data_IF_214471300512
#
_entry.id   IF_214471300512
#
_cell.length_a   1.000
_cell.length_b   1.000
_cell.length_c   1.000
_cell.angle_alpha   90.00
_cell.angle_beta   90.00
_cell.angle_gamma   90.00
#
_symmetry.space_group_name_H-M   'P 1'
#
loop_
_entity.id
_entity.type
_entity.pdbx_description
1 polymer ?
#
# COMPACT_ATOMS: atom_id res chain seq x y z
N UNK A 1 -8.01 8.73 -25.79
CA UNK A 1 -9.14 9.18 -25.09
C UNK A 1 -9.79 7.72 -23.81
N UNK A 2 -10.09 7.20 -24.45
CA UNK A 2 -10.62 5.98 -23.22
C UNK A 2 -9.80 5.72 -22.37
N UNK A 3 -8.55 5.56 -22.59
CA UNK A 3 -7.61 4.96 -21.48
C UNK A 3 -7.69 6.00 -20.56
N UNK A 4 -7.15 7.55 -21.04
CA UNK A 4 -7.00 8.36 -20.04
C UNK A 4 -8.48 8.07 -19.40
N UNK A 5 -9.76 8.29 -19.56
CA UNK A 5 -10.70 7.98 -18.50
C UNK A 5 -10.92 6.67 -17.68
N UNK A 6 -9.96 6.10 -18.25
CA UNK A 6 -10.33 4.19 -17.25
C UNK A 6 -9.15 4.72 -16.18
N UNK A 7 -8.04 5.78 -16.67
CA UNK A 7 -7.13 5.41 -15.53
C UNK A 7 -7.44 6.77 -14.27
N UNK A 8 -8.13 7.32 -14.68
CA UNK A 8 -8.75 7.92 -14.44
C UNK A 8 -9.53 7.36 -12.78
N UNK A 9 -10.45 6.57 -13.40
CA UNK A 9 -11.50 6.24 -12.61
C UNK A 9 -11.03 4.89 -11.99
N UNK A 10 -9.68 3.96 -12.24
CA UNK A 10 -9.16 3.42 -11.56
C UNK A 10 -8.45 4.18 -10.24
N UNK A 11 -7.45 4.85 -10.00
CA UNK A 11 -7.06 5.47 -9.50
C UNK A 11 -8.01 5.68 -8.15
N UNK A 12 -8.93 6.75 -8.86
CA UNK A 12 -10.22 7.06 -7.70
C UNK A 12 -10.69 5.83 -6.94
N UNK A 13 -11.02 4.83 -7.43
CA UNK A 13 -11.53 3.70 -7.02
C UNK A 13 -10.45 2.90 -5.95
N UNK A 14 -9.32 2.63 -6.19
CA UNK A 14 -8.00 2.72 -5.20
C UNK A 14 -8.27 3.62 -4.01
N UNK A 15 -8.43 4.19 -4.30
CA UNK A 15 -8.39 5.59 -2.87
C UNK A 15 -9.50 5.23 -2.16
N UNK A 16 -10.82 5.06 -3.02
CA UNK A 16 -11.96 4.51 -2.40
C UNK A 16 -11.77 3.37 -1.49
N UNK A 17 -11.16 2.02 -2.06
CA UNK A 17 -10.78 0.90 -1.76
C UNK A 17 -10.22 1.28 -0.45
N UNK A 18 -9.15 1.77 -0.43
CA UNK A 18 -8.21 2.52 0.37
C UNK A 18 -8.95 2.97 1.74
N UNK A 19 -10.01 3.78 1.57
CA UNK A 19 -10.90 4.01 2.80
C UNK A 19 -11.67 2.99 3.40
N UNK A 20 -12.15 1.98 2.31
CA UNK A 20 -13.11 0.89 2.98
C UNK A 20 -12.33 -0.17 3.70
N UNK A 21 -10.86 -0.32 3.30
CA UNK A 21 -10.07 -1.37 3.25
C UNK A 21 -9.68 -1.17 5.17
N UNK A 22 -9.33 0.04 5.23
CA UNK A 22 -8.70 0.75 6.53
C UNK A 22 -9.05 0.01 7.50
N UNK A 23 -10.95 0.62 7.70
CA UNK A 23 -11.85 0.63 8.99
C UNK A 23 -11.98 -1.26 8.58
N UNK A 24 -11.75 -1.63 7.66
CA UNK A 24 -12.09 -3.41 7.82
C UNK A 24 -10.71 -4.09 8.70
N UNK A 25 -9.40 -3.89 8.24
CA UNK A 25 -8.54 -3.57 8.66
C UNK A 25 -8.29 -3.74 10.10
N UNK A 26 -8.60 -2.71 10.73
CA UNK A 26 -8.13 -2.86 11.92
C UNK A 26 -9.37 -3.53 12.91
N UNK A 27 -10.82 -3.52 12.36
CA UNK A 27 -11.87 -4.57 12.63
C UNK A 27 -11.21 -6.01 12.65
N UNK A 28 -10.63 -7.04 11.54
CA UNK A 28 -9.98 -8.31 11.00
C UNK A 28 -8.78 -8.23 12.35
N UNK A 29 -7.29 -7.51 12.29
CA UNK A 29 -7.08 -7.01 13.51
C UNK A 29 -7.32 -7.24 15.10
N UNK A 30 -8.19 -6.60 15.21
CA UNK A 30 -8.74 -7.06 16.56
C UNK A 30 -9.67 -8.46 16.87
N UNK A 31 -10.47 -8.52 15.71
CA UNK A 31 -10.80 -10.05 15.46
C UNK A 31 -10.45 -11.27 15.27
N UNK A 32 -9.07 -11.14 14.87
CA UNK A 32 -7.95 -12.02 14.56
C UNK A 32 -6.49 -12.04 16.02
N UNK A 33 -6.42 -11.02 16.51
CA UNK A 33 -5.50 -11.02 17.77
C UNK A 33 -6.00 -11.81 18.54
N UNK A 34 -5.25 -13.20 18.55
CA UNK A 34 -5.70 -14.57 19.90
C UNK A 34 -5.64 -14.15 21.10
N UNK A 35 -6.59 -12.90 21.63
CA UNK A 35 -6.39 -12.63 23.01
C UNK A 35 -7.73 -12.32 23.06
N UNK A 36 -8.16 -13.26 23.96
CA UNK A 36 -9.19 -13.04 25.31
C UNK A 36 -8.23 -11.76 26.27
N UNK A 37 -7.28 -10.86 26.07
CA UNK A 37 -7.07 -9.80 26.57
C UNK A 37 -6.80 -8.87 25.60
N UNK A 38 -7.44 -8.76 24.49
CA UNK A 38 -7.80 -7.61 23.73
C UNK A 38 -8.99 -6.82 23.71
N UNK A 39 -9.68 -7.71 24.76
CA UNK A 39 -11.18 -6.47 25.11
C UNK A 39 -10.09 -5.11 25.53
N UNK A 40 -9.91 -4.31 24.48
CA UNK A 40 -9.64 -2.92 25.02
C UNK A 40 -10.11 -2.31 26.47
N UNK A 41 -11.33 -2.21 26.35
CA UNK A 41 -12.40 -2.50 27.93
C UNK A 41 -12.78 -3.40 27.86
N UNK A 42 -13.38 -4.25 29.51
CA UNK A 42 -14.09 -5.00 29.69
C UNK A 42 -14.97 -4.48 30.05
N UNK A 43 -15.96 -4.02 29.26
CA UNK A 43 -17.46 -4.21 29.90
C UNK A 43 -18.25 -4.85 30.04
N UNK A 44 -18.98 -5.18 31.27
CA UNK A 44 -19.60 -5.86 31.91
C UNK A 44 -20.73 -6.50 30.80
N UNK A 45 -21.34 -6.16 30.38
CA UNK A 45 -22.62 -6.05 29.16
C UNK A 45 -21.41 -6.44 27.70
N UNK A 46 -21.65 -7.75 27.37
CA UNK A 46 -21.27 -8.71 26.68
C UNK A 46 -21.98 -7.60 25.23
N UNK A 47 -22.60 -7.17 24.74
CA UNK A 47 -22.82 -6.83 23.69
C UNK A 47 -22.72 -5.29 23.60
N UNK A 48 -22.25 -4.60 24.66
CA UNK A 48 -21.43 -3.10 24.43
C UNK A 48 -20.19 -3.80 24.83
N UNK A 49 -19.78 -4.80 24.75
CA UNK A 49 -18.60 -5.07 24.92
C UNK A 49 -17.89 -5.50 23.49
N UNK A 50 -18.67 -6.08 22.51
CA UNK A 50 -18.30 -6.42 21.29
C UNK A 50 -18.81 -5.02 20.21
N UNK A 51 -19.69 -4.23 20.54
CA UNK A 51 -20.00 -3.10 19.77
C UNK A 51 -18.62 -2.26 20.15
N UNK A 52 -18.43 -2.16 21.05
CA UNK A 52 -17.11 -1.09 21.61
C UNK A 52 -15.97 -1.60 20.69
N UNK A 53 -15.14 -3.18 21.13
CA UNK A 53 -14.14 -3.44 20.62
C UNK A 53 -14.51 -4.01 18.50
N UNK A 54 -15.54 -3.83 18.21
CA UNK A 54 -15.60 -4.50 16.91
C UNK A 54 -16.29 -2.97 16.13
N UNK A 55 -16.77 -2.04 16.57
CA UNK A 55 -17.15 -1.48 15.74
C UNK A 55 -16.30 0.00 16.07
N UNK A 56 -16.41 0.72 17.02
CA UNK A 56 -15.95 1.72 17.86
C UNK A 56 -14.51 2.12 17.67
N UNK A 57 -13.80 0.79 18.32
CA UNK A 57 -12.52 0.64 18.46
C UNK A 57 -11.75 1.23 16.79
N UNK A 58 -12.39 0.22 16.21
CA UNK A 58 -12.01 0.65 14.59
C UNK A 58 -11.89 1.38 13.84
N UNK A 59 -13.28 2.57 14.29
CA UNK A 59 -13.47 3.41 13.85
C UNK A 59 -12.39 4.94 14.34
N UNK A 60 -12.47 4.47 15.52
CA UNK A 60 -11.33 5.55 16.19
C UNK A 60 -10.09 5.87 15.70
N UNK A 61 -9.10 3.59 15.37
CA UNK A 61 -7.93 3.67 15.36
C UNK A 61 -8.01 4.07 13.80
N UNK A 62 -9.19 3.65 12.56
CA UNK A 62 -8.92 4.21 10.88
C UNK A 62 -9.09 5.69 10.91
N UNK A 63 -9.76 6.39 12.24
CA UNK A 63 -10.28 7.94 11.65
C UNK A 63 -9.04 8.94 10.97
N UNK A 64 -7.57 8.56 11.92
CA UNK A 64 -6.85 9.47 11.56
C UNK A 64 -6.14 9.15 9.71
N UNK A 65 -6.44 8.14 9.18
CA UNK A 65 -6.03 7.68 7.77
C UNK A 65 -7.44 7.94 7.01
N UNK A 66 -8.35 7.90 7.75
CA UNK A 66 -9.57 8.46 6.73
C UNK A 66 -10.23 9.70 6.48
N UNK A 67 -9.17 10.74 7.68
CA UNK A 67 -9.38 12.17 7.42
C UNK A 67 -8.12 12.31 6.24
N UNK A 68 -7.08 11.60 6.26
CA UNK A 68 -5.98 11.73 5.57
C UNK A 68 -6.28 11.68 3.86
N UNK A 69 -7.26 10.63 3.97
CA UNK A 69 -7.50 10.47 2.97
C UNK A 69 -8.75 11.05 2.35
N UNK A 70 -9.96 11.28 3.12
CA UNK A 70 -10.67 12.67 2.71
C UNK A 70 -9.93 14.03 2.27
N UNK A 71 -8.80 14.74 3.43
CA UNK A 71 -8.29 15.69 3.20
C UNK A 71 -7.33 15.86 1.39
N UNK A 72 -6.88 14.71 1.23
CA UNK A 72 -5.88 14.63 -0.07
C UNK A 72 -6.38 14.08 -1.31
N UNK A 73 -7.58 13.57 -0.89
CA UNK A 73 -8.23 12.44 -1.99
C UNK A 73 -7.53 13.03 -3.47
N UNK A 74 -8.13 14.19 -4.13
CA UNK A 74 -7.54 14.30 -5.07
C UNK A 74 -6.16 14.44 -5.79
N UNK A 75 -4.85 14.93 -4.47
CA UNK A 75 -3.52 14.68 -4.57
C UNK A 75 -3.21 13.22 -4.61
N UNK A 76 -3.98 12.55 -4.08
CA UNK A 76 -3.98 11.06 -3.84
C UNK A 76 -4.01 10.27 -5.23
N UNK A 77 -4.82 10.15 -5.82
CA UNK A 77 -5.42 10.12 -7.25
C UNK A 77 -4.59 10.88 -8.31
N UNK A 78 -4.00 11.98 -8.12
CA UNK A 78 -3.29 12.65 -9.36
C UNK A 78 -1.38 12.13 -8.86
N UNK A 79 -1.58 11.51 -8.00
CA UNK A 79 0.11 10.93 -7.97
C UNK A 79 0.38 10.22 -8.30
N UNK A 80 -0.92 8.91 -8.41
CA UNK A 80 -0.39 7.69 -9.51
C UNK A 80 -0.27 8.32 -10.68
N UNK A 81 -0.68 9.43 -11.30
CA UNK A 81 -0.49 9.39 -13.14
C UNK A 81 0.81 9.98 -12.58
N UNK A 82 0.98 11.47 -11.64
CA UNK A 82 2.72 11.33 -11.53
C UNK A 82 3.30 10.69 -11.59
N UNK A 83 3.48 9.82 -10.96
CA UNK A 83 3.88 8.73 -10.26
C UNK A 83 4.39 7.96 -11.83
N UNK A 84 3.26 7.54 -12.70
CA UNK A 84 3.29 6.75 -13.61
C UNK A 84 3.98 7.25 -14.92
N UNK A 85 3.94 8.58 -15.05
CA UNK A 85 4.98 9.53 -15.68
C UNK A 85 6.65 9.59 -15.33
N UNK A 86 6.58 10.31 -14.04
CA UNK A 86 7.86 10.46 -13.81
C UNK A 86 8.68 9.23 -13.65
N UNK A 87 8.26 8.05 -12.95
CA UNK A 87 8.90 6.93 -12.83
C UNK A 87 8.50 6.03 -14.05
N UNK A 88 8.04 6.17 -14.88
CA UNK A 88 7.79 5.44 -15.36
C UNK A 88 9.37 4.79 -16.68
N UNK A 89 10.24 4.64 -15.81
CA UNK A 89 11.40 3.88 -16.50
C UNK A 89 11.26 2.74 -15.58
N UNK A 90 10.36 2.41 -14.38
CA UNK A 90 10.45 1.34 -14.19
C UNK A 90 8.81 0.92 -14.16
N UNK A 91 9.50 -0.36 -14.87
CA UNK A 91 8.47 -1.43 -15.07
C UNK A 91 7.66 -1.81 -14.34
N UNK A 92 5.60 -1.36 -14.11
CA UNK A 92 5.14 -1.59 -13.32
C UNK A 92 4.65 -2.69 -12.59
N UNK A 93 5.15 -3.78 -13.33
CA UNK A 93 5.12 -5.03 -12.23
C UNK A 93 6.71 -4.90 -10.97
N UNK A 94 7.22 -3.82 -11.08
CA UNK A 94 8.20 -3.43 -9.65
C UNK A 94 7.31 -2.86 -8.63
N UNK A 95 6.74 -1.87 -9.50
CA UNK A 95 5.67 -1.06 -8.62
C UNK A 95 4.51 -2.16 -7.30
N UNK A 96 4.30 -2.77 -8.46
CA UNK A 96 3.39 -3.95 -7.36
C UNK A 96 4.08 -4.51 -7.02
N UNK A 97 5.40 -5.44 -6.98
CA UNK A 97 6.26 -6.04 -5.45
C UNK A 97 6.24 -4.83 -4.70
N UNK A 98 7.10 -3.88 -5.07
CA UNK A 98 7.35 -2.48 -3.79
C UNK A 98 5.81 -2.60 -2.95
N UNK A 99 5.05 -2.10 -4.14
CA UNK A 99 3.69 -1.87 -3.40
C UNK A 99 3.04 -3.04 -2.07
N UNK A 100 3.12 -4.41 -2.69
CA UNK A 100 2.64 -5.40 -2.07
C UNK A 100 3.68 -5.60 -0.75
N UNK A 101 4.50 -5.29 -0.89
CA UNK A 101 5.90 -5.72 0.55
C UNK A 101 5.52 -4.32 1.37
N UNK A 102 5.48 -3.02 0.86
CA UNK A 102 4.81 -2.00 1.72
C UNK A 102 3.46 -1.95 1.98
N UNK A 103 2.47 -2.77 1.76
CA UNK A 103 1.09 -2.61 2.26
C UNK A 103 1.26 -3.51 3.38
N UNK A 104 1.82 -4.86 3.01
CA UNK A 104 2.21 -5.72 4.24
C UNK A 104 2.94 -5.29 5.40
N UNK A 105 3.70 -4.69 5.48
CA UNK A 105 4.76 -3.98 6.29
C UNK A 105 3.97 -2.96 7.05
N UNK A 106 2.85 -1.94 6.24
CA UNK A 106 2.09 -0.88 6.93
C UNK A 106 1.28 -2.12 7.60
N UNK A 107 0.58 -2.87 7.48
CA UNK A 107 -0.27 -3.57 7.92
C UNK A 107 0.39 -4.22 9.33
N UNK A 108 1.03 -4.89 8.86
CA UNK A 108 1.82 -5.52 10.11
C UNK A 108 2.37 -4.98 11.06
N UNK A 109 3.36 -3.56 10.99
CA UNK A 109 4.31 -2.75 11.81
C UNK A 109 3.45 -1.61 12.03
N UNK A 110 3.23 -0.66 10.80
CA UNK A 110 3.36 0.88 10.40
C UNK A 110 1.84 0.94 11.03
N UNK A 111 0.20 0.70 10.67
CA UNK A 111 -0.51 0.68 11.26
C UNK A 111 -0.99 0.53 12.52
N UNK A 112 -0.64 -0.47 13.24
CA UNK A 112 -1.21 -1.13 14.77
C UNK A 112 -0.19 -0.29 15.70
N UNK A 113 1.20 0.18 15.25
CA UNK A 113 1.85 0.73 16.01
C UNK A 113 1.60 2.40 15.77
N UNK A 114 0.77 2.96 15.28
CA UNK A 114 0.98 4.52 15.20
C UNK A 114 -0.11 5.12 15.25
N UNK A 115 -1.14 4.21 14.61
CA UNK A 115 -2.39 4.71 14.28
C UNK A 115 -3.42 5.20 16.30
N UNK A 116 -3.06 4.38 16.96
CA UNK A 116 -3.79 4.93 18.22
C UNK A 116 -3.07 6.56 18.52
N UNK A 117 -1.92 6.50 18.36
CA UNK A 117 -1.35 8.21 18.34
C UNK A 117 -1.76 8.89 17.96
N UNK A 118 -2.00 8.30 16.60
CA UNK A 118 -2.38 9.32 15.52
C UNK A 118 -3.79 9.84 15.45
N UNK A 119 -4.90 8.84 16.64
CA UNK A 119 -6.30 8.90 16.61
C UNK A 119 -6.26 10.05 17.27
N UNK A 120 -5.66 10.29 18.85
CA UNK A 120 -5.19 11.51 19.48
C UNK A 120 -5.24 12.59 18.78
N UNK A 121 -4.07 12.71 18.04
CA UNK A 121 -3.67 13.91 16.89
C UNK A 121 -4.80 14.52 16.31
N UNK A 122 -5.23 13.34 15.72
CA UNK A 122 -6.20 13.72 14.65
C UNK A 122 -7.56 14.15 15.26
N UNK A 123 -8.31 14.01 16.86
CA UNK A 123 -9.32 13.77 17.26
C UNK A 123 -8.68 15.81 18.12
N UNK A 124 -7.79 16.05 18.25
CA UNK A 124 -7.00 17.08 18.42
C UNK A 124 -7.45 18.56 17.54
N UNK A 125 -6.22 17.88 16.56
CA UNK A 125 -6.78 18.59 15.55
C UNK A 125 -7.72 19.58 15.11
N UNK A 126 -9.12 18.20 14.89
CA UNK A 126 -10.73 18.32 14.40
C UNK A 126 -11.05 19.38 15.35
N UNK A 127 -11.03 18.77 16.80
CA UNK A 127 -11.43 19.57 17.67
C UNK A 127 -11.13 21.18 17.75
N UNK A 128 -9.69 21.61 17.46
CA UNK A 128 -8.95 22.59 17.04
C UNK A 128 -10.01 23.74 15.77
N UNK A 129 -10.07 22.85 14.81
CA UNK A 129 -10.43 23.49 13.70
C UNK A 129 -12.21 23.43 13.88
N UNK A 130 -12.89 23.00 14.36
CA UNK A 130 -13.88 23.17 15.25
C UNK A 130 -14.32 24.24 15.64
N UNK A 131 -13.31 24.61 16.45
CA UNK A 131 -13.56 25.86 17.66
C UNK A 131 -13.03 27.06 16.51
N UNK A 132 -11.96 27.28 15.71
CA UNK A 132 -10.99 27.89 15.47
C UNK A 132 -12.66 28.27 13.98
N UNK A 133 -12.46 27.87 13.98
CA UNK A 133 -13.90 27.80 11.71
C UNK A 133 -15.22 28.78 12.57
N UNK A 134 -15.35 28.74 13.99
CA UNK A 134 -16.34 29.95 14.50
C UNK A 134 -15.85 31.03 15.13
N UNK A 135 -15.90 32.01 13.88
CA UNK A 135 -15.31 33.52 14.53
C UNK A 135 -16.51 34.17 15.39
N UNK A 136 -17.86 33.73 15.41
CA UNK A 136 -18.37 34.51 16.32
C UNK A 136 -18.81 34.10 17.70
N UNK A 137 -17.81 32.72 18.07
CA UNK A 137 -17.97 32.39 19.39
C UNK A 137 -15.93 33.55 19.65
N UNK A 138 -15.61 33.77 19.08
CA UNK A 138 -14.52 34.40 19.13
C UNK A 138 -14.78 36.08 19.63
N UNK A 139 -16.16 36.50 19.47
CA UNK A 139 -16.19 37.79 19.25
C UNK A 139 -17.06 37.99 20.36
N UNK A 140 -17.91 37.22 21.06
CA UNK A 140 -18.91 37.25 22.24
C UNK A 140 -18.27 37.49 23.96
N UNK A 141 -17.24 36.48 24.34
CA UNK A 141 -16.85 36.07 25.59
C UNK A 141 -15.77 35.58 25.64
N UNK A 142 -14.48 35.59 26.58
CA UNK A 142 -13.22 34.45 26.60
C UNK A 142 -14.07 33.24 27.52
N UNK A 143 -14.19 33.74 28.46
CA UNK A 143 -15.33 32.57 29.51
C UNK A 143 -16.30 32.10 28.69
N UNK A 144 -17.26 32.25 27.50
CA UNK A 144 -18.07 31.14 27.11
C UNK A 144 -16.72 30.26 26.02
N UNK A 145 -15.99 31.05 25.09
CA UNK A 145 -14.75 30.45 24.21
C UNK A 145 -14.22 29.10 25.20
N UNK A 146 -13.64 29.71 26.38
CA UNK A 146 -13.24 28.46 27.45
C UNK A 146 -13.67 27.54 27.56
N UNK A 147 -15.47 27.54 28.35
CA UNK A 147 -16.23 26.20 28.12
C UNK A 147 -16.69 25.69 27.10
N UNK A 148 -16.85 26.14 25.98
CA UNK A 148 -17.42 25.57 24.85
C UNK A 148 -15.67 24.56 24.47
N UNK A 149 -14.42 25.04 24.46
CA UNK A 149 -13.46 24.17 24.41
C UNK A 149 -13.48 23.01 25.21
N UNK A 150 -13.38 22.97 26.91
CA UNK A 150 -13.28 21.94 27.45
C UNK A 150 -14.25 21.43 26.81
N UNK A 151 -15.47 21.60 26.48
CA UNK A 151 -17.23 20.67 26.21
C UNK A 151 -16.25 19.90 24.66
N UNK A 152 -15.78 20.57 23.76
CA UNK A 152 -15.50 20.17 22.44
C UNK A 152 -14.41 19.20 22.76
N UNK A 153 -13.37 19.56 23.45
CA UNK A 153 -12.46 18.84 23.55
C UNK A 153 -12.53 17.37 24.41
N UNK A 154 -13.19 17.65 25.18
CA UNK A 154 -13.48 16.53 26.58
C UNK A 154 -14.51 15.77 25.25
N UNK A 155 -15.59 15.90 24.63
CA UNK A 155 -16.25 15.29 24.01
C UNK A 155 -15.27 14.44 23.07
N UNK A 156 -14.48 14.77 22.17
CA UNK A 156 -14.05 13.89 21.03
C UNK A 156 -12.58 13.77 21.24
N UNK A 157 -12.12 14.02 22.33
CA UNK A 157 -10.67 13.41 22.61
C UNK A 157 -10.98 12.09 23.75
N UNK A 158 -12.32 12.01 24.56
CA UNK A 158 -12.69 11.23 25.38
C UNK A 158 -12.50 9.67 25.11
N UNK A 159 -12.57 9.48 23.56
CA UNK A 159 -12.55 8.38 23.41
C UNK A 159 -11.31 7.93 22.77
N UNK A 160 -10.79 8.72 21.39
CA UNK A 160 -9.49 8.50 21.14
C UNK A 160 -8.53 8.10 21.87
N UNK A 161 -8.66 8.68 23.41
CA UNK A 161 -7.42 8.92 24.62
C UNK A 161 -7.66 7.47 25.69
N UNK A 162 -8.84 7.04 24.89
CA UNK A 162 -9.33 6.03 26.21
C UNK A 162 -8.83 4.70 24.94
N UNK A 163 -9.22 4.68 23.99
CA UNK A 163 -8.96 3.33 23.18
C UNK A 163 -6.94 4.03 22.76
N UNK A 164 -7.00 4.63 22.80
CA UNK A 164 -5.38 4.68 22.76
C UNK A 164 -4.38 4.22 23.87
N UNK A 165 -5.25 4.75 25.50
CA UNK A 165 -4.64 3.91 25.91
C UNK A 165 -5.05 2.49 26.50
N UNK A 166 -5.37 2.12 26.18
CA UNK A 166 -6.06 0.58 26.53
C UNK A 166 -5.01 -0.17 25.30
N UNK A 167 -4.95 0.59 23.73
CA UNK A 167 -5.23 -0.60 23.22
C UNK A 167 -2.79 -0.86 22.80
N UNK A 168 -2.74 0.55 23.97
CA UNK A 168 -0.78 0.59 24.06
C UNK A 168 -0.59 -0.21 25.48
N UNK A 169 -1.83 -0.41 26.56
CA UNK A 169 -1.59 -1.73 27.64
C UNK A 169 -1.75 -2.71 26.84
N UNK A 170 -2.12 -3.34 25.78
CA UNK A 170 -2.48 -4.75 25.51
C UNK A 170 -1.07 -4.66 23.80
N UNK A 171 -0.26 -3.37 23.79
CA UNK A 171 0.35 -3.54 22.54
C UNK A 171 1.61 -4.70 22.68
N UNK A 172 2.26 -4.91 23.72
CA UNK A 172 3.53 -5.84 24.10
C UNK A 172 2.47 -7.50 23.64
N UNK A 173 1.78 -7.84 24.24
CA UNK A 173 1.01 -9.36 23.41
C UNK A 173 0.75 -9.13 22.06
N UNK A 174 0.11 -8.29 21.83
CA UNK A 174 -0.06 -7.79 20.05
C UNK A 174 0.91 -7.75 18.98
N UNK A 175 2.02 -7.00 19.85
CA UNK A 175 3.45 -6.70 18.94
C UNK A 175 3.74 -8.52 18.49
N UNK A 176 3.90 -9.64 19.97
CA UNK A 176 4.71 -10.26 19.92
C UNK A 176 3.51 -11.47 18.86
N UNK A 177 2.37 -11.26 18.59
CA UNK A 177 1.48 -12.31 17.93
C UNK A 177 1.55 -11.77 16.51
N UNK A 178 1.47 -10.01 16.49
CA UNK A 178 1.75 -9.71 14.66
C UNK A 178 3.25 -10.38 14.44
N UNK A 179 4.36 -10.36 15.00
CA UNK A 179 5.88 -10.35 14.84
C UNK A 179 5.25 -12.15 14.52
N UNK A 180 5.00 -12.75 15.04
CA UNK A 180 4.91 -14.82 14.90
C UNK A 180 4.08 -14.80 13.77
N UNK A 181 2.61 -13.87 13.85
CA UNK A 181 2.24 -13.86 12.12
C UNK A 181 2.83 -13.35 11.14
N UNK A 182 3.90 -12.70 11.64
CA UNK A 182 4.53 -12.22 9.76
C UNK A 182 5.59 -12.87 9.80
N UNK A 183 6.28 -13.59 11.06
CA UNK A 183 7.30 -14.40 10.50
C UNK A 183 6.87 -16.14 9.70
N UNK A 184 5.54 -16.37 10.04
CA UNK A 184 4.55 -17.39 9.41
C UNK A 184 4.40 -17.00 8.38
N UNK A 185 4.36 -15.77 8.23
CA UNK A 185 3.06 -15.22 6.68
C UNK A 185 4.36 -14.77 5.67
N UNK A 186 5.54 -13.94 5.66
CA UNK A 186 6.50 -13.84 5.05
C UNK A 186 7.06 -14.17 3.90
N UNK A 187 7.35 -15.32 4.02
CA UNK A 187 7.67 -16.06 2.51
C UNK A 187 6.61 -16.43 1.76
N UNK A 188 5.22 -16.81 2.18
CA UNK A 188 3.90 -16.48 1.13
C UNK A 188 3.93 -14.93 1.05
N UNK A 189 4.08 -14.09 1.52
CA UNK A 189 4.03 -12.20 0.94
C UNK A 189 5.40 -11.99 0.14
N UNK A 190 6.48 -12.75 0.35
CA UNK A 190 7.47 -12.60 -0.70
C UNK A 190 7.00 -13.32 -1.82
N UNK A 191 6.68 -15.01 -1.67
CA UNK A 191 6.22 -15.53 -2.94
C UNK A 191 5.45 -15.34 -3.80
N UNK A 192 4.37 -15.14 -3.37
CA UNK A 192 3.05 -14.06 -3.57
C UNK A 192 3.44 -12.94 -4.57
N UNK A 193 4.60 -11.69 -4.09
CA UNK A 193 5.25 -11.01 -5.12
C UNK A 193 5.58 -11.57 -5.93
N UNK A 194 6.35 -12.48 -5.73
CA UNK A 194 7.31 -13.24 -7.16
C UNK A 194 6.43 -13.61 -8.28
N UNK A 195 5.86 -14.36 -7.87
CA UNK A 195 4.44 -15.09 -8.74
C UNK A 195 3.78 -13.74 -9.53
N UNK A 196 3.42 -12.33 -9.55
CA UNK A 196 3.30 -11.62 -10.10
C UNK A 196 3.90 -11.21 -10.77
N UNK A 197 5.34 -10.84 -10.12
CA UNK A 197 6.44 -10.23 -10.97
C UNK A 197 7.18 -11.06 -12.02
N UNK A 198 6.81 -12.71 -11.83
CA UNK A 198 7.44 -13.46 -13.20
C UNK A 198 6.49 -13.41 -14.37
N UNK A 199 5.38 -13.70 -13.73
CA UNK A 199 3.94 -13.49 -15.06
C UNK A 199 4.20 -12.63 -15.78
N UNK A 200 4.36 -11.22 -14.31
CA UNK A 200 4.16 -10.06 -16.06
C UNK A 200 5.46 -10.09 -16.77
N UNK A 201 6.82 -10.64 -16.31
CA UNK A 201 7.78 -10.38 -16.86
C UNK A 201 7.65 -11.10 -18.09
N UNK A 202 7.43 -12.42 -17.80
CA UNK A 202 6.62 -13.37 -19.15
C UNK A 202 5.83 -12.84 -20.47
N UNK A 203 5.06 -12.07 -19.49
CA UNK A 203 3.82 -11.34 -20.48
C UNK A 203 4.48 -10.81 -21.17
N UNK A 204 4.96 -9.28 -20.45
CA UNK A 204 5.82 -8.29 -21.36
C UNK A 204 6.78 -8.82 -21.94
N UNK A 205 7.77 -9.75 -22.22
CA UNK A 205 8.65 -10.10 -22.94
C UNK A 205 8.07 -11.05 -24.41
N UNK A 206 7.18 -11.76 -24.24
CA UNK A 206 6.02 -11.91 -25.01
C UNK A 206 5.43 -10.90 -26.33
N UNK A 207 4.69 -10.09 -25.30
CA UNK A 207 4.56 -9.02 -26.01
C UNK A 207 5.58 -8.01 -26.90
N UNK A 208 6.93 -7.82 -26.65
CA UNK A 208 8.15 -7.65 -27.00
C UNK A 208 8.43 -7.97 -28.60
N UNK A 209 8.28 -9.83 -28.19
CA UNK A 209 9.00 -10.52 -29.49
C UNK A 209 7.69 -10.50 -30.78
N UNK A 210 6.51 -10.40 -29.66
CA UNK A 210 5.22 -10.08 -31.01
C UNK A 210 5.15 -8.94 -31.97
N UNK A 211 5.58 -7.85 -30.89
CA UNK A 211 5.98 -6.93 -32.17
C UNK A 211 6.82 -6.42 -32.70
N UNK A 212 7.85 -7.15 -32.13
CA UNK A 212 9.57 -7.12 -32.81
C UNK A 212 9.13 -8.09 -34.03
N UNK A 213 8.37 -8.98 -34.35
CA UNK A 213 8.27 -9.73 -35.71
C UNK A 213 6.95 -9.33 -36.17
N UNK A 214 5.86 -8.97 -35.34
CA UNK A 214 4.74 -9.04 -36.22
C UNK A 214 4.53 -7.05 -36.83
N UNK A 215 4.77 -6.28 -36.01
CA UNK A 215 4.58 -5.14 -36.15
C UNK A 215 5.77 -4.33 -36.66
N UNK A 216 7.10 -4.55 -36.62
CA UNK A 216 8.18 -4.08 -36.89
C UNK A 216 8.70 -3.01 -36.34
N UNK A 217 7.87 -2.46 -35.33
CA UNK A 217 7.99 -1.50 -34.25
C UNK A 217 8.62 -1.28 -33.12
N UNK A 218 10.14 -1.06 -32.86
CA UNK A 218 10.17 -1.08 -31.44
C UNK A 218 9.76 -0.10 -30.63
N UNK A 219 9.13 0.89 -31.03
CA UNK A 219 8.73 1.80 -30.11
C UNK A 219 7.68 1.00 -29.66
N UNK A 220 6.83 0.34 -30.32
CA UNK A 220 5.23 -0.12 -29.99
C UNK A 220 4.95 -1.15 -29.02
N UNK A 221 6.72 -2.18 -29.35
CA UNK A 221 6.97 -3.05 -28.39
C UNK A 221 6.92 -2.68 -26.75
N UNK A 222 6.76 -1.52 -26.81
CA UNK A 222 7.08 -1.16 -24.89
C UNK A 222 6.21 -0.15 -24.31
N UNK A 223 4.73 -0.35 -25.16
CA UNK A 223 3.89 0.63 -25.20
C UNK A 223 2.38 -0.56 -25.08
N UNK A 224 1.86 -0.70 -24.00
CA UNK A 224 0.33 -0.88 -23.95
C UNK A 224 0.88 -2.65 -24.09
N UNK A 225 -0.39 -3.35 -23.60
CA UNK A 225 -0.93 -4.57 -23.56
C UNK A 225 -1.81 -4.95 -24.33
N UNK A 226 -2.29 -6.21 -25.43
CA UNK A 226 -3.17 -6.87 -25.82
C UNK A 226 -4.10 -7.69 -24.80
N UNK A 227 -5.03 -7.58 -24.52
CA UNK A 227 -6.07 -8.01 -23.98
C UNK A 227 -5.86 -9.44 -23.29
N UNK A 228 -5.50 -10.30 -24.72
CA UNK A 228 -4.72 -11.36 -24.36
C UNK A 228 -3.59 -11.64 -23.99
N UNK A 229 -2.46 -11.07 -23.62
CA UNK A 229 -1.18 -10.79 -22.74
C UNK A 229 -2.05 -10.65 -21.61
N UNK A 230 -3.05 -9.93 -21.04
CA UNK A 230 -3.23 -10.23 -20.16
C UNK A 230 -3.74 -11.68 -19.47
N UNK A 231 -4.54 -11.99 -19.93
CA UNK A 231 -5.32 -13.26 -20.15
C UNK A 231 -3.80 -14.81 -19.49
N UNK A 232 -3.20 -14.00 -20.76
CA UNK A 232 -1.92 -15.03 -20.31
C UNK A 232 -0.81 -15.22 -18.76
N UNK A 233 -1.13 -13.78 -18.64
CA UNK A 233 -0.55 -13.07 -17.59
C UNK A 233 -1.40 -13.68 -16.19
N UNK A 234 -2.40 -13.15 -16.43
CA UNK A 234 -3.92 -14.19 -15.35
C UNK A 234 -3.56 -15.79 -15.03
N UNK A 235 -3.20 -16.25 -15.96
CA UNK A 235 -2.93 -18.05 -16.01
C UNK A 235 -1.69 -17.89 -15.74
N UNK A 236 -1.08 -17.66 -15.47
CA UNK A 236 0.58 -17.86 -15.53
C UNK A 236 0.84 -17.47 -13.64
N UNK A 237 0.52 -16.61 -13.60
CA UNK A 237 -0.50 -16.24 -12.00
C UNK A 237 -0.78 -17.00 -11.55
N UNK A 238 -1.96 -18.22 -11.68
CA UNK A 238 -2.71 -19.00 -11.30
C UNK A 238 -2.05 -20.50 -11.45
N UNK A 239 -0.87 -20.62 -12.84
CA UNK A 239 -0.22 -21.77 -12.22
C UNK A 239 0.94 -21.56 -11.19
N UNK A 240 1.66 -20.37 -11.17
CA UNK A 240 2.63 -20.28 -10.06
C UNK A 240 2.47 -20.23 -8.98
N UNK A 241 1.15 -19.90 -8.60
CA UNK A 241 0.35 -20.40 -7.48
C UNK A 241 0.14 -21.40 -7.16
N UNK A 242 -0.30 -22.50 -8.16
CA UNK A 242 -0.47 -23.46 -7.65
C UNK A 242 0.49 -24.39 -7.48
N UNK A 243 1.88 -24.39 -8.12
CA UNK A 243 3.00 -25.05 -8.23
C UNK A 243 3.84 -24.96 -7.09
N UNK A 244 3.18 -23.63 -6.14
CA UNK A 244 3.95 -23.23 -5.10
C UNK A 244 3.36 -23.63 -3.58
N UNK A 245 1.84 -24.33 -3.57
CA UNK A 245 1.18 -24.91 -2.81
C UNK A 245 1.70 -26.45 -2.38
N UNK A 246 2.15 -26.48 -1.05
CA UNK A 246 2.64 -27.74 -1.19
C UNK A 246 2.17 -29.25 -1.06
N UNK A 247 0.69 -29.18 -1.01
CA UNK A 247 -0.34 -30.32 -0.65
C UNK A 247 -0.42 -30.33 -2.12
N UNK A 248 0.16 -30.05 -3.86
CA UNK A 248 -0.43 -30.28 -4.61
C UNK A 248 0.93 -30.60 -5.47
N UNK A 249 2.05 -30.75 -5.01
CA UNK A 249 3.16 -31.41 -5.63
C UNK A 249 4.81 -30.09 -5.17
N UNK A 250 4.76 -29.71 -4.36
CA UNK A 250 5.69 -28.47 -3.94
C UNK A 250 7.02 -28.85 -5.01
N UNK A 251 6.91 -28.35 -5.85
CA UNK A 251 7.76 -27.78 -7.67
C UNK A 251 8.25 -26.85 -7.01
N UNK A 252 8.44 -25.92 -5.51
CA UNK A 252 9.24 -24.75 -5.22
C UNK A 252 10.38 -24.76 -6.25
N UNK A 253 11.22 -25.55 -6.46
CA UNK A 253 12.43 -25.64 -7.30
C UNK A 253 12.09 -25.24 -8.62
N UNK A 254 11.09 -25.71 -9.24
CA UNK A 254 10.83 -25.12 -10.81
C UNK A 254 10.43 -23.28 -10.29
N UNK A 255 9.59 -23.22 -9.40
CA UNK A 255 9.73 -21.02 -9.26
C UNK A 255 10.68 -20.68 -9.30
N UNK A 256 11.62 -21.40 -8.40
CA UNK A 256 13.21 -20.54 -8.32
C UNK A 256 13.84 -20.66 -9.79
N UNK A 257 13.77 -21.93 -10.35
CA UNK A 257 14.21 -21.46 -12.17
C UNK A 257 13.48 -20.67 -13.07
N UNK A 258 12.13 -20.44 -13.01
CA UNK A 258 11.21 -19.73 -13.38
C UNK A 258 11.36 -18.07 -12.82
N UNK A 259 11.54 -17.76 -11.68
CA UNK A 259 12.20 -16.57 -11.20
C UNK A 259 13.68 -16.01 -11.67
N UNK A 260 14.77 -17.02 -11.94
CA UNK A 260 16.06 -16.88 -12.65
C UNK A 260 15.65 -16.46 -13.44
N UNK A 261 14.73 -17.25 -14.61
CA UNK A 261 14.91 -16.53 -15.99
C UNK A 261 14.10 -15.45 -16.11
N UNK A 262 13.13 -15.05 -15.74
CA UNK A 262 12.26 -14.41 -15.64
C UNK A 262 13.10 -12.73 -15.17
N UNK A 263 14.00 -12.64 -14.10
CA UNK A 263 15.03 -11.90 -13.72
C UNK A 263 16.52 -11.41 -14.93
N UNK A 264 16.60 -12.76 -16.09
CA UNK A 264 17.26 -12.85 -17.01
C UNK A 264 16.84 -11.68 -18.40
N UNK A 265 15.65 -12.13 -18.14
CA UNK A 265 14.65 -11.53 -19.29
C UNK A 265 14.22 -10.17 -19.06
N UNK A 266 14.41 -9.73 -17.88
CA UNK A 266 13.87 -8.37 -17.48
C UNK A 266 15.22 -7.72 -17.48
N UNK A 267 16.67 -8.59 -17.21
CA UNK A 267 17.87 -7.88 -17.57
C UNK A 267 18.18 -7.12 -18.80
N UNK A 268 17.61 -8.38 -19.92
CA UNK A 268 18.07 -8.19 -21.34
C UNK A 268 16.63 -6.89 -21.48
N UNK A 269 15.81 -6.85 -21.35
CA UNK A 269 14.93 -5.67 -21.58
C UNK A 269 14.87 -4.33 -21.60
N UNK A 270 15.80 -4.33 -20.25
CA UNK A 270 15.96 -3.06 -19.54
C UNK A 270 17.64 -2.74 -20.55
N UNK A 271 18.02 -3.45 -20.72
CA UNK A 271 19.39 -3.30 -21.50
C UNK A 271 18.63 -2.71 -23.40
N UNK A 272 17.66 -3.32 -23.49
CA UNK A 272 17.28 -3.33 -24.58
C UNK A 272 16.62 -1.98 -25.30
N UNK A 273 15.76 -1.32 -24.01
CA UNK A 273 15.22 -0.17 -23.61
C UNK A 273 16.21 0.82 -23.76
N UNK A 274 17.36 0.88 -22.57
CA UNK A 274 18.50 1.51 -23.08
C UNK A 274 19.14 1.66 -24.14
N UNK A 275 19.37 0.88 -24.86
CA UNK A 275 19.91 0.46 -26.61
C UNK A 275 19.09 1.77 -27.14
N UNK A 276 18.06 1.34 -26.98
CA UNK A 276 17.18 1.81 -28.18
C UNK A 276 16.43 3.13 -27.80
N UNK A 277 16.61 3.64 -26.59
CA UNK A 277 15.96 4.95 -26.54
C UNK A 277 14.82 5.47 -26.45
N UNK A 278 13.76 3.90 -26.52
CA UNK A 278 12.53 4.15 -26.89
C UNK A 278 11.45 4.67 -25.35
N UNK A 279 11.62 6.38 -26.36
CA UNK A 279 10.67 7.42 -25.67
C UNK A 279 11.46 8.28 -24.28
N UNK A 280 11.37 9.62 -24.28
CA UNK A 280 12.30 10.32 -23.56
C UNK A 280 11.83 10.69 -22.27
N UNK A 281 11.98 9.70 -21.55
CA UNK A 281 11.97 9.41 -20.17
C UNK A 281 13.28 9.61 -19.65
N UNK A 282 13.59 10.65 -18.78
CA UNK A 282 14.57 11.02 -18.35
C UNK A 282 14.87 9.61 -17.32
N UNK A 283 16.35 9.23 -17.78
CA UNK A 283 16.65 7.87 -17.19
C UNK A 283 16.73 8.51 -15.44
N UNK A 284 16.26 8.00 -14.64
CA UNK A 284 15.66 8.23 -13.29
C UNK A 284 16.55 7.05 -12.36
N UNK A 285 17.72 7.97 -11.99
CA UNK A 285 18.65 6.56 -11.06
C UNK A 285 17.75 6.47 -10.12
N UNK A 286 16.53 6.88 -9.74
CA UNK A 286 15.87 6.04 -8.67
C UNK A 286 15.23 4.65 -9.45
N UNK A 287 15.22 4.20 -11.06
CA UNK A 287 14.61 2.92 -11.29
C UNK A 287 15.41 2.22 -11.39
N UNK A 288 16.88 2.63 -11.31
CA UNK A 288 18.10 1.57 -10.99
C UNK A 288 18.11 1.40 -9.51
N UNK A 289 18.11 2.08 -9.06
CA UNK A 289 17.99 1.88 -7.25
C UNK A 289 16.86 0.85 -7.07
N UNK A 290 15.73 0.85 -7.90
CA UNK A 290 14.75 0.12 -7.65
C UNK A 290 14.87 -1.47 -7.69
N UNK A 291 15.41 -1.41 -9.68
CA UNK A 291 15.68 -2.62 -9.41
C UNK A 291 16.87 -3.32 -9.16
N UNK A 292 18.12 -3.13 -8.29
CA UNK A 292 18.78 -3.83 -7.69
C UNK A 292 18.61 -3.84 -6.47
N UNK A 293 17.90 -3.33 -5.83
CA UNK A 293 16.97 -3.59 -4.67
C UNK A 293 16.14 -4.78 -4.72
N UNK A 294 15.61 -4.87 -6.20
CA UNK A 294 14.85 -6.07 -6.69
C UNK A 294 15.87 -7.38 -6.50
N UNK A 295 16.98 -7.28 -7.44
CA UNK A 295 18.08 -8.33 -7.04
C UNK A 295 18.67 -8.88 -5.88
N UNK A 296 18.92 -7.36 -4.78
CA UNK A 296 19.38 -7.98 -3.80
C UNK A 296 18.48 -8.87 -3.03
N UNK A 297 17.06 -8.54 -2.56
CA UNK A 297 16.21 -8.82 -1.92
C UNK A 297 16.24 -10.45 -2.59
N UNK A 298 16.14 -10.46 -3.82
CA UNK A 298 16.02 -11.99 -4.21
C UNK A 298 17.28 -13.01 -4.08
N UNK A 299 18.25 -12.58 -4.26
CA UNK A 299 19.70 -13.01 -3.87
C UNK A 299 19.86 -13.46 -2.06
N UNK A 300 18.70 -12.28 -1.27
CA UNK A 300 19.28 -12.33 -0.16
C UNK A 300 17.84 -13.11 1.04
N UNK A 301 16.70 -13.82 -0.03
CA UNK A 301 15.61 -14.30 0.45
C UNK A 301 16.52 -15.61 1.37
N UNK A 302 17.16 -16.62 0.68
CA UNK A 302 17.39 -17.92 0.90
C UNK A 302 18.62 -18.08 2.20
N UNK A 303 18.95 -17.14 2.68
CA UNK A 303 19.99 -17.24 3.92
C UNK A 303 19.07 -17.04 5.27
N UNK A 304 18.13 -15.75 5.42
CA UNK A 304 17.19 -16.44 6.52
C UNK A 304 16.07 -15.07 7.08
N UNK A 305 15.32 -15.66 7.76
CA UNK A 305 14.06 -15.13 7.96
C UNK A 305 14.07 -13.72 8.11
N UNK A 306 14.95 -13.38 8.60
CA UNK A 306 15.23 -12.12 9.62
C UNK A 306 16.03 -10.80 8.05
N UNK A 307 16.98 -11.38 7.41
CA UNK A 307 17.28 -11.27 6.08
C UNK A 307 16.14 -10.51 5.17
N UNK A 308 15.34 -11.51 5.36
CA UNK A 308 14.30 -11.63 4.26
C UNK A 308 13.12 -10.30 4.75
N UNK A 309 12.83 -10.16 6.22
CA UNK A 309 12.12 -9.37 6.86
C UNK A 309 13.07 -7.88 6.15
N UNK A 310 13.95 -7.89 7.06
CA UNK A 310 15.02 -6.79 6.77
C UNK A 310 14.87 -5.83 5.21
N UNK A 311 14.90 -6.93 4.67
CA UNK A 311 14.65 -6.53 2.76
C UNK A 311 13.53 -6.06 2.26
N UNK A 312 12.82 -6.85 2.53
CA UNK A 312 11.14 -6.08 2.58
C UNK A 312 11.10 -4.87 3.17
N UNK A 313 11.21 -4.95 4.04
CA UNK A 313 11.24 -3.45 4.93
C UNK A 313 12.10 -2.08 4.22
N UNK A 314 13.68 -2.83 3.70
CA UNK A 314 14.14 -2.02 2.89
C UNK A 314 13.34 -1.54 1.37
N UNK A 315 12.35 -2.58 0.94
CA UNK A 315 12.00 -2.35 0.02
C UNK A 315 10.75 -1.05 0.06
N UNK A 316 10.20 -1.51 0.92
CA UNK A 316 9.19 -0.64 1.39
C UNK A 316 9.50 0.92 1.53
N UNK A 317 10.57 0.90 2.35
CA UNK A 317 11.08 2.23 2.33
C UNK A 317 11.33 3.34 1.50
N UNK A 318 12.15 2.08 0.01
CA UNK A 318 12.24 2.49 -1.56
C UNK A 318 10.28 3.32 -1.82
N UNK A 319 9.62 2.03 -1.66
CA UNK A 319 8.09 2.29 -2.41
C UNK A 319 7.99 3.73 -1.39
N UNK A 320 8.12 3.83 -0.11
CA UNK A 320 6.92 5.04 0.45
C UNK A 320 7.66 6.19 0.20
N UNK A 321 9.51 6.24 -0.29
CA UNK A 321 10.15 7.89 -0.82
C UNK A 321 9.62 8.11 -1.82
N UNK A 322 9.90 7.08 -3.05
CA UNK A 322 8.63 7.32 -4.07
C UNK A 322 7.33 7.87 -4.07
N UNK A 323 6.57 7.03 -3.52
CA UNK A 323 4.91 8.02 -3.05
C UNK A 323 5.06 8.94 -2.46
N UNK A 324 6.25 9.22 -1.33
CA UNK A 324 6.27 10.74 -0.99
C UNK A 324 6.51 11.96 -1.83
N UNK A 325 7.32 11.71 -2.82
CA UNK A 325 7.95 11.66 -3.75
C UNK A 325 6.89 12.61 -4.95
N UNK A 326 6.21 11.36 -5.34
CA UNK A 326 5.34 11.88 -6.27
C UNK A 326 4.12 12.58 -5.87
N UNK A 327 3.44 12.34 -4.65
CA UNK A 327 2.86 13.09 -3.34
C UNK A 327 3.03 14.34 -3.66
N UNK A 328 3.95 15.12 -3.32
CA UNK A 328 4.71 16.57 -2.91
C UNK A 328 4.59 17.34 -4.66
N UNK A 329 4.54 16.50 -5.40
CA UNK A 329 4.57 16.64 -6.99
C UNK A 329 3.26 16.93 -7.57
N UNK A 330 2.85 16.07 -6.87
CA UNK A 330 1.01 16.28 -7.45
C UNK A 330 -0.02 17.44 -7.04
N UNK A 331 -0.79 17.71 -7.91
CA UNK A 331 -2.00 18.91 -7.44
C UNK A 331 -3.14 18.60 -6.69
N UNK A 332 -3.65 18.98 -5.81
CA UNK A 332 -5.64 19.38 -5.25
C UNK A 332 -6.12 19.31 -6.39
N UNK A 333 -6.08 19.86 -6.82
CA UNK A 333 -6.97 20.26 -7.85
C UNK A 333 -7.57 19.14 -8.63
N UNK A 334 -8.94 18.73 -9.17
CA UNK A 334 -9.69 17.53 -10.01
C UNK A 334 -8.59 17.73 -11.26
N UNK A 335 -8.01 16.67 -11.56
CA UNK A 335 -8.40 16.86 -12.84
C UNK A 335 -9.25 16.77 -13.84
N UNK A 336 -9.45 18.33 -14.34
CA UNK A 336 -10.47 18.22 -15.28
C UNK A 336 -9.89 17.62 -16.69
N UNK A 337 -10.73 16.34 -17.08
CA UNK A 337 -10.70 15.88 -18.50
C UNK A 337 -10.97 17.11 -19.44
N UNK A 338 -9.64 17.35 -19.87
CA UNK A 338 -9.52 18.95 -20.77
C UNK A 338 -8.13 19.43 -21.35
N UNK A 339 -7.13 19.40 -20.61
CA UNK A 339 -5.75 19.66 -20.78
C UNK A 339 -4.82 18.75 -20.95
N UNK A 340 -3.94 19.15 -21.94
CA UNK A 340 -3.15 17.70 -22.87
C UNK A 340 -1.47 18.06 -22.11
#
# INVERSE_FOLDING_TARGET
MPYYIKGFLLNRLLIFLAAVFTPIYFTILLLLSDTQMLSLMVIPNIYLNIFFNFMIAPIILSSPWLILIYNFRNRLANMFSVWAEKIAVVPLRYLLFYGINALAVTGFFILPLISPALSVFTALAVSWQLIAGREKLWLKSRSILVTVSIIVFSALLFLPVLVSYFFYQAYLPLSAWLLETWQSAVGFIYAFSIWIVNSLTIGSTVWFIYNLVVSRKVTDAFTGSNSWIRVLEVSLFIIFAYLWIPQLGNMSYVIDYINVISLLLMAVLIILKLKFKVIGGNFSFFGVIVAAGFLTVDLLYRFNIIILTGSLVFTSIIFFTSFIYAFTKSSDEPYMLGEP
#
